data_IF_913326995159
#
_entry.id   IF_913326995159
#
_cell.length_a   1.000
_cell.length_b   1.000
_cell.length_c   1.000
_cell.angle_alpha   90.00
_cell.angle_beta   90.00
_cell.angle_gamma   90.00
#
_symmetry.space_group_name_H-M   'P 1'
#
loop_
_entity.id
_entity.type
_entity.pdbx_description
1 polymer ?
#
# COMPACT_ATOMS: atom_id res chain seq x y z
N UNK A 1 8.71 19.79 -15.96
CA UNK A 1 8.36 18.55 -15.82
C UNK A 1 7.34 18.55 -14.39
N UNK A 2 5.90 18.57 -15.54
CA UNK A 2 4.98 18.50 -14.49
C UNK A 2 4.69 16.83 -13.53
N UNK A 3 4.23 17.75 -12.08
CA UNK A 3 3.89 17.03 -11.09
C UNK A 3 2.43 16.20 -11.28
N UNK A 4 1.96 15.64 -12.45
CA UNK A 4 0.91 14.89 -12.64
C UNK A 4 0.30 13.81 -10.97
N UNK A 5 -0.76 14.57 -10.83
CA UNK A 5 -1.13 14.14 -9.18
C UNK A 5 -2.22 12.98 -9.28
N UNK A 6 -2.11 12.37 -10.37
CA UNK A 6 -3.26 11.08 -10.65
C UNK A 6 -2.04 10.00 -10.37
N UNK A 7 -2.92 8.95 -9.29
CA UNK A 7 -2.43 8.12 -8.63
C UNK A 7 -2.21 6.72 -10.18
N UNK A 8 -1.26 6.74 -10.73
CA UNK A 8 -1.01 5.69 -11.80
C UNK A 8 -0.74 4.24 -11.93
N UNK A 9 -1.48 3.52 -12.30
CA UNK A 9 -1.32 2.21 -12.10
C UNK A 9 -0.06 2.22 -12.05
N UNK A 10 0.89 2.05 -12.89
CA UNK A 10 2.35 1.72 -13.08
C UNK A 10 3.34 2.23 -12.27
N UNK A 11 3.08 3.25 -11.24
CA UNK A 11 3.67 3.75 -10.85
C UNK A 11 3.35 3.42 -8.88
N UNK A 12 2.55 2.57 -8.42
CA UNK A 12 1.78 2.34 -7.46
C UNK A 12 3.43 1.56 -6.40
N UNK A 13 4.24 0.68 -7.14
CA UNK A 13 5.62 0.67 -6.62
C UNK A 13 6.59 1.44 -6.29
N UNK A 14 6.18 3.00 -6.78
CA UNK A 14 7.10 4.08 -6.03
C UNK A 14 6.49 4.37 -4.36
N UNK A 15 5.54 4.28 -4.27
CA UNK A 15 5.04 4.60 -3.02
C UNK A 15 5.60 4.26 -1.45
N UNK A 16 6.37 3.20 -1.44
CA UNK A 16 7.52 2.76 -0.49
C UNK A 16 8.64 3.36 -0.29
N UNK A 17 9.22 3.30 -1.51
CA UNK A 17 10.43 4.19 -1.22
C UNK A 17 10.34 5.85 -1.49
N UNK A 18 9.21 6.52 -2.20
CA UNK A 18 9.04 7.89 -1.81
C UNK A 18 9.04 8.40 -0.23
N UNK A 19 7.59 7.62 0.13
CA UNK A 19 7.64 7.99 1.41
C UNK A 19 8.47 7.90 1.98
N UNK A 20 9.36 6.76 2.09
CA UNK A 20 10.73 6.62 2.87
C UNK A 20 11.71 7.92 2.62
N UNK A 21 11.82 8.50 1.41
CA UNK A 21 12.80 9.46 1.43
C UNK A 21 12.19 10.79 1.48
N UNK A 22 10.62 10.99 1.47
CA UNK A 22 9.84 11.85 1.63
C UNK A 22 10.40 12.22 3.38
N UNK A 23 10.15 11.18 4.13
CA UNK A 23 9.83 11.45 5.67
C UNK A 23 11.30 11.55 6.29
N UNK A 24 12.17 10.84 4.99
CA UNK A 24 14.02 11.24 5.82
C UNK A 24 14.18 12.66 5.40
N UNK A 25 13.53 13.41 4.76
CA UNK A 25 13.86 14.68 3.53
C UNK A 25 14.82 14.53 2.76
N UNK A 26 16.03 13.27 3.12
CA UNK A 26 17.28 12.53 1.84
C UNK A 26 17.42 11.20 2.44
N UNK A 27 17.64 11.06 1.24
CA UNK A 27 18.13 9.30 1.75
C UNK A 27 19.41 8.60 1.05
N UNK A 28 19.61 8.20 1.54
CA UNK A 28 21.54 6.85 1.26
C UNK A 28 20.53 5.45 0.52
N UNK A 29 21.39 4.93 -0.92
CA UNK A 29 20.51 4.18 -0.90
C UNK A 29 20.66 2.85 0.25
N UNK A 30 21.48 2.26 0.92
CA UNK A 30 21.90 1.66 1.79
C UNK A 30 20.44 1.71 3.04
N UNK A 31 20.45 3.21 3.25
CA UNK A 31 19.40 3.02 4.31
C UNK A 31 17.97 2.70 3.77
N UNK A 32 18.12 3.29 2.40
CA UNK A 32 16.48 2.91 1.84
C UNK A 32 16.86 1.52 1.89
N UNK A 33 17.70 0.88 1.32
CA UNK A 33 17.81 -0.59 1.00
C UNK A 33 17.10 -1.79 2.91
N UNK A 34 17.75 -0.81 3.70
CA UNK A 34 17.59 -1.34 5.05
C UNK A 34 15.87 -0.91 5.60
N UNK A 35 15.27 -0.12 5.52
CA UNK A 35 14.18 0.06 5.46
C UNK A 35 13.22 -0.72 4.42
N UNK A 36 13.21 -0.74 3.46
CA UNK A 36 12.47 -1.52 2.57
C UNK A 36 13.17 -3.12 2.87
N UNK A 37 14.01 -3.54 3.27
CA UNK A 37 14.30 -5.08 3.43
C UNK A 37 14.52 -5.59 2.40
N UNK A 38 15.27 -4.75 1.38
CA UNK A 38 16.07 -5.25 0.08
C UNK A 38 17.52 -5.12 -0.15
N UNK A 39 17.94 -5.92 -0.94
CA UNK A 39 19.86 -6.24 -0.92
C UNK A 39 20.06 -4.44 -1.82
N UNK A 40 20.91 -4.28 -1.24
CA UNK A 40 21.60 -2.30 -1.91
C UNK A 40 20.98 -2.17 -3.29
N UNK A 41 21.93 -3.26 -3.72
CA UNK A 41 21.70 -3.47 -5.40
C UNK A 41 20.09 -3.11 -5.78
N UNK A 42 19.05 -3.93 -5.03
CA UNK A 42 17.64 -3.59 -5.81
C UNK A 42 17.40 -2.20 -5.58
N UNK A 43 17.30 -1.55 -4.23
CA UNK A 43 17.32 -0.20 -3.56
C UNK A 43 18.08 1.04 -4.59
N UNK A 44 19.14 0.50 -5.13
CA UNK A 44 20.21 1.33 -5.93
C UNK A 44 19.39 1.29 -7.45
N UNK A 45 18.85 0.02 -7.86
CA UNK A 45 17.86 0.06 -9.43
C UNK A 45 16.32 0.38 -9.06
N UNK A 46 15.92 1.00 -7.94
CA UNK A 46 14.62 1.30 -7.49
C UNK A 46 14.81 2.97 -7.58
N UNK A 47 15.86 3.48 -6.91
CA UNK A 47 16.41 4.77 -6.81
C UNK A 47 16.78 5.34 -8.26
N UNK A 48 17.45 4.66 -9.18
CA UNK A 48 17.79 4.79 -10.46
C UNK A 48 16.35 4.98 -11.25
N UNK A 49 15.36 3.97 -11.30
CA UNK A 49 14.06 3.97 -11.83
C UNK A 49 13.22 5.28 -11.73
N UNK A 50 12.97 5.38 -9.96
CA UNK A 50 12.16 6.95 -9.81
C UNK A 50 12.75 7.93 -10.09
N UNK A 51 14.66 8.33 -10.60
CA UNK A 51 15.41 9.04 -10.79
C UNK A 51 14.87 9.58 -12.17
N UNK A 52 15.20 8.28 -13.21
CA UNK A 52 14.69 8.35 -14.52
C UNK A 52 12.83 8.96 -14.60
N UNK A 53 12.15 8.95 -13.76
CA UNK A 53 10.74 9.14 -13.97
C UNK A 53 10.59 10.90 -13.56
N UNK A 54 11.91 11.67 -13.15
CA UNK A 54 12.27 12.71 -12.33
C UNK A 54 11.40 13.00 -11.10
N UNK A 55 11.31 11.22 -10.14
CA UNK A 55 10.49 11.81 -9.22
C UNK A 55 11.54 11.75 -8.04
N UNK A 56 12.77 11.63 -8.25
CA UNK A 56 13.54 11.92 -7.01
C UNK A 56 14.91 12.62 -7.83
N UNK A 57 15.77 13.35 -6.89
CA UNK A 57 16.90 13.56 -7.68
C UNK A 57 18.17 13.28 -6.68
N UNK A 58 19.43 13.48 -6.90
CA UNK A 58 20.73 12.94 -6.32
C UNK A 58 21.07 14.10 -5.94
N UNK A 59 21.18 14.69 -4.51
CA UNK A 59 21.72 15.86 -3.87
C UNK A 59 23.44 15.23 -2.79
N UNK A 60 23.65 15.92 -2.35
CA UNK A 60 24.99 15.89 -1.59
C UNK A 60 24.41 14.77 -0.42
N UNK A 61 23.80 14.81 0.70
CA UNK A 61 23.31 14.07 1.37
C UNK A 61 22.44 12.54 0.93
N UNK A 62 22.00 12.49 -0.73
CA UNK A 62 21.89 11.24 -0.99
C UNK A 62 20.59 11.70 -2.16
N UNK A 63 19.26 11.01 -2.31
CA UNK A 63 18.48 11.49 -2.73
C UNK A 63 17.60 12.25 -2.03
N UNK A 64 16.51 12.90 -2.44
CA UNK A 64 15.85 13.68 -2.53
C UNK A 64 14.69 13.67 -3.45
N UNK A 65 13.31 13.90 -3.04
CA UNK A 65 11.97 13.83 -3.53
C UNK A 65 11.95 15.13 -4.54
N UNK A 66 11.60 14.99 -5.89
CA UNK A 66 11.41 16.42 -6.80
C UNK A 66 10.01 16.86 -6.63
N UNK A 67 9.14 15.34 -6.33
CA UNK A 67 7.33 15.85 -6.45
C UNK A 67 7.17 15.34 -4.97
N UNK A 68 6.76 16.32 -4.12
CA UNK A 68 5.34 16.00 -3.02
C UNK A 68 4.30 15.45 -3.43
N UNK A 69 3.66 16.04 -4.47
CA UNK A 69 1.69 16.17 -4.75
C UNK A 69 1.92 14.44 -5.08
N UNK A 70 2.96 13.62 -5.30
CA UNK A 70 2.63 12.41 -5.66
C UNK A 70 2.45 11.15 -4.04
N UNK A 71 2.41 12.28 -2.83
CA UNK A 71 2.23 11.31 -1.80
C UNK A 71 0.75 11.99 -0.68
N UNK A 72 0.40 13.20 -1.18
CA UNK A 72 0.07 14.26 -0.53
C UNK A 72 -1.31 13.85 -0.31
N UNK A 73 -1.86 12.80 -1.28
CA UNK A 73 -3.00 11.75 -0.76
C UNK A 73 -3.06 10.92 0.36
N UNK A 74 -1.91 10.77 0.72
CA UNK A 74 -1.75 9.66 1.73
C UNK A 74 -1.99 10.23 3.07
N UNK A 75 -3.41 10.06 3.88
CA UNK A 75 -3.70 9.90 4.86
C UNK A 75 -3.13 8.77 6.09
N UNK A 76 -2.85 7.70 5.68
CA UNK A 76 -2.58 6.67 6.66
C UNK A 76 -1.73 5.87 5.99
N UNK A 77 -0.71 5.04 6.68
CA UNK A 77 0.15 4.62 6.36
C UNK A 77 0.62 3.35 7.16
N UNK A 78 0.55 2.06 7.03
CA UNK A 78 0.74 0.70 7.67
C UNK A 78 2.07 0.04 7.27
N UNK A 79 2.66 -0.56 8.40
CA UNK A 79 4.04 -1.55 7.22
C UNK A 79 4.38 -2.74 8.29
N UNK A 80 4.60 -4.35 7.93
CA UNK A 80 4.89 -4.45 8.28
C UNK A 80 6.85 -5.08 7.50
N UNK A 81 7.71 -6.34 8.27
CA UNK A 81 8.74 -6.64 7.49
C UNK A 81 8.93 -6.57 5.91
N UNK A 82 7.48 -6.79 5.68
CA UNK A 82 7.23 -7.18 3.90
C UNK A 82 6.27 -6.51 3.54
N UNK A 83 5.45 -5.86 3.88
CA UNK A 83 4.54 -5.22 3.17
C UNK A 83 4.49 -3.44 3.75
N UNK A 84 3.89 -2.86 2.71
CA UNK A 84 3.57 -1.85 3.08
C UNK A 84 2.40 -1.20 2.67
N UNK A 85 1.65 -0.37 3.44
CA UNK A 85 0.13 -0.45 3.04
C UNK A 85 0.03 1.02 3.05
N UNK A 86 -0.61 1.86 1.89
CA UNK A 86 -1.19 3.90 1.99
C UNK A 86 -2.40 3.51 1.97
N UNK A 87 -3.11 4.10 2.54
CA UNK A 87 -4.68 4.56 2.38
C UNK A 87 -4.79 6.17 2.19
N UNK A 88 -5.32 7.01 1.37
CA UNK A 88 -5.91 7.92 1.32
C UNK A 88 -6.71 7.82 -0.23
N UNK A 89 -7.92 9.37 -0.03
CA UNK A 89 -8.70 9.66 -1.11
C UNK A 89 -9.60 8.69 -1.94
N UNK A 90 -9.61 7.73 -1.01
CA UNK A 90 -10.50 6.60 -1.13
C UNK A 90 -10.02 5.24 -1.76
N UNK A 91 -8.69 5.30 -1.64
CA UNK A 91 -7.56 4.24 -2.50
C UNK A 91 -7.38 3.64 -1.42
N UNK A 92 -6.58 2.22 -1.29
CA UNK A 92 -5.99 1.50 -0.59
C UNK A 92 -4.67 0.95 -2.01
N UNK A 93 -3.07 1.26 -1.66
CA UNK A 93 -2.19 0.59 -1.95
C UNK A 93 -1.53 -0.14 -0.93
N UNK A 94 -1.77 -1.67 -1.55
CA UNK A 94 -0.63 -2.53 -0.76
C UNK A 94 0.35 -3.15 -1.67
N UNK A 95 1.75 -2.68 -1.20
CA UNK A 95 2.79 -2.81 -1.44
C UNK A 95 3.44 -4.49 -1.00
N UNK A 96 4.03 -5.50 -1.80
CA UNK A 96 4.97 -6.40 -1.21
C UNK A 96 6.07 -5.98 -1.89
N UNK A 97 7.03 -6.12 -0.61
CA UNK A 97 8.28 -5.70 -0.79
C UNK A 97 9.10 -7.25 -0.57
N UNK A 98 9.95 -6.86 -2.06
CA UNK A 98 10.51 -8.95 -2.07
C UNK A 98 12.04 -8.41 -2.43
N UNK A 99 12.96 -9.29 -1.88
CA UNK A 99 14.31 -9.01 -2.43
C UNK A 99 14.54 -9.13 -3.73
N UNK A 100 13.66 -9.31 -4.89
CA UNK A 100 13.72 -8.97 -6.07
C UNK A 100 13.39 -7.91 -6.61
N UNK A 101 12.27 -7.00 -6.05
CA UNK A 101 11.80 -5.56 -5.58
C UNK A 101 10.54 -5.29 -5.32
N UNK A 102 9.29 -4.65 -5.80
CA UNK A 102 8.56 -3.96 -5.44
C UNK A 102 7.13 -4.28 -6.17
N UNK A 103 5.94 -4.78 -5.97
CA UNK A 103 4.75 -5.15 -6.63
C UNK A 103 3.84 -4.23 -5.65
N UNK A 104 3.47 -4.03 -6.27
CA UNK A 104 2.25 -2.77 -5.65
C UNK A 104 0.25 -3.52 -6.66
N UNK A 105 -0.38 -3.46 -5.43
CA UNK A 105 -1.66 -3.88 -5.97
C UNK A 105 -2.73 -2.49 -5.49
N UNK A 106 -3.81 -1.66 -6.25
CA UNK A 106 -4.39 -1.04 -5.88
C UNK A 106 -5.92 -2.05 -5.42
N UNK A 107 -6.05 -1.54 -4.53
CA UNK A 107 -7.45 -1.72 -3.99
C UNK A 107 -8.25 -0.49 -3.44
N UNK A 108 -9.57 -0.84 -4.44
CA UNK A 108 -10.42 0.12 -4.28
C UNK A 108 -11.01 0.38 -2.92
N UNK A 109 -11.47 1.45 -2.13
CA UNK A 109 -12.03 1.77 -0.82
C UNK A 109 -13.68 0.70 -0.59
N UNK A 110 -14.04 1.33 -1.75
CA UNK A 110 -15.68 0.07 -1.84
C UNK A 110 -15.47 -1.26 -1.11
N UNK A 111 -14.38 -1.73 -1.97
CA UNK A 111 -14.08 -3.35 -1.95
C UNK A 111 -13.64 -3.45 -0.54
N UNK A 112 -12.57 -2.82 0.05
CA UNK A 112 -12.22 -3.34 1.48
C UNK A 112 -13.75 -2.87 2.27
N UNK A 113 -14.31 -1.82 2.63
CA UNK A 113 -15.62 -1.99 2.82
C UNK A 113 -16.20 -2.79 3.25
N UNK A 114 -16.83 -3.73 1.77
CA UNK A 114 -17.62 -4.60 1.29
C UNK A 114 -16.99 -5.94 2.16
N UNK A 115 -15.60 -6.04 2.16
CA UNK A 115 -14.66 -7.32 2.92
C UNK A 115 -15.18 -7.03 4.58
N UNK A 116 -14.55 -5.90 4.61
CA UNK A 116 -14.98 -5.66 6.38
C UNK A 116 -16.76 -5.66 6.47
N UNK A 117 -17.60 -5.22 6.16
CA UNK A 117 -18.78 -5.70 6.30
C UNK A 117 -18.89 -7.01 6.49
N UNK A 118 -18.66 -7.72 5.46
CA UNK A 118 -19.01 -9.53 5.57
C UNK A 118 -18.21 -10.10 6.62
N UNK A 119 -17.10 -9.55 7.11
CA UNK A 119 -16.21 -10.09 8.48
C UNK A 119 -16.60 -9.95 9.26
N UNK A 120 -17.32 -8.59 9.83
CA UNK A 120 -18.33 -8.12 10.76
C UNK A 120 -19.70 -8.83 11.00
N UNK A 121 -20.48 -9.19 9.92
CA UNK A 121 -21.49 -10.35 10.08
C UNK A 121 -21.27 -11.50 9.80
N UNK A 122 -19.52 -12.37 9.72
CA UNK A 122 -19.35 -13.21 10.50
C UNK A 122 -18.62 -13.56 11.51
N UNK A 123 -18.88 -12.64 12.34
CA UNK A 123 -18.02 -12.11 13.62
C UNK A 123 -16.20 -12.44 13.58
N UNK A 124 -15.88 -12.23 12.58
CA UNK A 124 -14.61 -12.27 12.13
C UNK A 124 -13.74 -11.34 11.85
N UNK A 125 -12.75 -11.35 12.46
CA UNK A 125 -11.33 -10.75 12.00
C UNK A 125 -10.12 -10.56 10.50
N UNK A 126 -10.32 -9.33 10.35
CA UNK A 126 -9.21 -9.67 8.71
C UNK A 126 -8.50 -10.62 9.16
N UNK A 127 -7.42 -10.08 10.22
CA UNK A 127 -6.19 -10.95 10.57
C UNK A 127 -6.06 -12.46 10.49
N UNK A 128 -7.77 -12.94 11.37
CA UNK A 128 -7.54 -14.27 11.09
C UNK A 128 -7.82 -14.76 10.06
N UNK A 129 -9.34 -14.31 9.14
CA UNK A 129 -9.26 -14.85 8.09
C UNK A 129 -8.66 -14.93 6.67
N UNK A 130 -7.18 -14.11 6.82
CA UNK A 130 -6.90 -13.84 5.46
C UNK A 130 -5.36 -15.04 5.53
N UNK A 131 -5.32 -15.51 6.63
CA UNK A 131 -4.66 -16.74 6.87
C UNK A 131 -5.65 -18.23 6.20
N UNK A 132 -7.14 -18.56 6.44
CA UNK A 132 -7.64 -18.99 6.50
C UNK A 132 -8.38 -19.41 5.12
N UNK A 133 -7.62 -20.38 3.56
CA UNK A 133 -8.78 -20.37 2.52
C UNK A 133 -9.72 -20.21 2.25
N UNK A 134 -10.49 -20.98 2.95
CA UNK A 134 -11.87 -21.05 3.11
C UNK A 134 -12.50 -20.24 3.35
N UNK A 135 -12.05 -18.86 4.77
CA UNK A 135 -12.67 -17.65 4.92
C UNK A 135 -12.81 -17.10 3.70
N UNK A 136 -11.02 -16.78 2.83
CA UNK A 136 -11.25 -16.21 1.92
C UNK A 136 -12.34 -16.12 0.60
N UNK A 137 -12.34 -18.18 0.35
CA UNK A 137 -13.82 -18.11 -0.56
C UNK A 137 -15.03 -18.03 -0.25
N UNK A 138 -15.47 -18.11 0.94
CA UNK A 138 -16.71 -17.65 1.47
C UNK A 138 -17.10 -16.20 1.32
N UNK A 139 -15.99 -15.09 1.89
CA UNK A 139 -15.76 -13.94 1.64
C UNK A 139 -16.70 -13.54 0.31
N UNK A 140 -15.06 -13.87 -0.35
CA UNK A 140 -15.36 -13.81 -2.33
C UNK A 140 -16.77 -14.31 -3.21
N UNK A 141 -17.26 -15.41 -2.33
CA UNK A 141 -18.48 -16.30 -2.76
C UNK A 141 -19.35 -14.74 -2.78
N UNK A 142 -19.76 -14.56 -1.72
CA UNK A 142 -20.38 -13.91 -0.98
C UNK A 142 -20.79 -12.43 -1.94
N UNK A 143 -19.24 -12.03 -2.19
CA UNK A 143 -19.17 -10.50 -2.78
C UNK A 143 -19.20 -10.70 -4.05
N UNK A 144 -19.36 -11.86 -4.83
CA UNK A 144 -19.38 -12.01 -5.95
C UNK A 144 -18.10 -11.41 -6.58
N UNK A 145 -16.53 -11.48 -6.31
CA UNK A 145 -15.50 -11.17 -6.83
C UNK A 145 -14.67 -12.24 -6.72
N UNK A 146 -13.58 -11.89 -7.57
CA UNK A 146 -12.23 -13.11 -6.92
C UNK A 146 -11.54 -13.12 -6.49
N UNK A 147 -11.24 -14.44 -5.44
CA UNK A 147 -10.74 -14.47 -4.33
C UNK A 147 -9.36 -14.06 -3.70
N UNK A 148 -8.58 -14.08 -4.57
CA UNK A 148 -7.07 -13.30 -4.76
C UNK A 148 -7.44 -11.45 -4.68
N UNK A 149 -8.75 -10.97 -4.58
CA UNK A 149 -9.06 -9.75 -4.29
C UNK A 149 -9.61 -9.53 -3.38
N UNK A 150 -10.13 -10.15 -2.55
CA UNK A 150 -10.39 -10.19 -1.01
C UNK A 150 -9.07 -10.36 -0.06
N UNK A 151 -8.64 -11.62 -0.83
CA UNK A 151 -7.07 -11.94 -0.54
C UNK A 151 -6.16 -10.58 0.18
N UNK A 152 -6.30 -9.66 -1.12
CA UNK A 152 -5.73 -8.54 -1.06
C UNK A 152 -6.08 -7.54 -0.25
N UNK A 153 -7.34 -7.26 -0.24
CA UNK A 153 -8.42 -6.54 0.64
C UNK A 153 -8.20 -6.65 2.30
N UNK A 154 -7.94 -8.16 2.59
CA UNK A 154 -8.06 -8.63 3.86
C UNK A 154 -6.39 -8.20 4.32
N UNK A 155 -5.81 -8.84 3.70
CA UNK A 155 -4.25 -8.52 3.90
C UNK A 155 -4.03 -6.48 4.41
N UNK A 156 -4.72 -6.10 3.91
CA UNK A 156 -4.63 -4.57 3.98
C UNK A 156 -5.57 -4.11 5.28
N UNK A 157 -6.39 -4.87 5.02
CA UNK A 157 -7.19 -4.35 6.39
C UNK A 157 -6.16 -4.48 7.71
N UNK A 158 -6.01 -5.70 7.63
CA UNK A 158 -5.39 -6.92 9.16
C UNK A 158 -3.95 -5.79 8.70
N UNK A 159 -3.79 -5.16 8.22
CA UNK A 159 -1.80 -4.19 8.18
C UNK A 159 -2.54 -2.68 8.75
N UNK A 160 -3.26 -2.74 8.60
CA UNK A 160 -4.28 -1.40 9.02
C UNK A 160 -4.63 -1.32 10.49
N UNK A 161 -4.21 -2.48 10.99
CA UNK A 161 -5.14 -2.73 12.04
C UNK A 161 -6.35 -2.33 12.19
N UNK A 162 -7.30 -2.78 11.64
CA UNK A 162 -8.83 -2.47 11.49
C UNK A 162 -9.48 -3.89 12.33
N UNK A 163 -9.28 -3.51 13.80
CA UNK A 163 -10.46 -4.46 14.40
C UNK A 163 -11.48 -3.84 14.46
N UNK A 164 -12.58 -4.41 14.58
CA UNK A 164 -14.15 -4.15 14.17
C UNK A 164 -14.68 -2.97 14.61
N UNK A 165 -14.25 -2.21 15.48
CA UNK A 165 -14.79 -0.97 16.03
C UNK A 165 -13.88 0.63 15.63
N UNK A 166 -12.09 0.10 15.53
CA UNK A 166 -11.91 1.22 15.14
C UNK A 166 -11.17 1.05 13.53
N UNK A 167 -11.36 1.26 12.69
CA UNK A 167 -10.78 1.21 11.01
C UNK A 167 -10.41 2.23 10.81
N UNK A 168 -9.10 2.91 10.40
CA UNK A 168 -8.78 4.17 10.50
C UNK A 168 -9.27 4.47 8.51
N UNK A 169 -9.53 3.72 8.12
CA UNK A 169 -10.67 3.61 6.58
C UNK A 169 -12.00 3.77 7.20
N UNK A 170 -12.40 4.90 6.60
CA UNK A 170 -14.20 5.77 7.19
C UNK A 170 -14.61 5.37 5.47
N UNK A 171 -15.83 4.27 6.34
CA UNK A 171 -16.46 3.37 4.97
C UNK A 171 -18.47 4.24 5.11
N UNK A 172 -18.09 5.12 5.28
CA UNK A 172 -19.34 6.09 5.55
C UNK A 172 -20.01 5.98 4.31
N UNK A 173 -19.35 6.49 3.29
CA UNK A 173 -19.99 5.79 1.66
C UNK A 173 -21.15 4.17 1.44
N UNK A 174 -20.66 3.77 2.57
CA UNK A 174 -21.12 2.43 1.80
C UNK A 174 -22.86 2.03 2.77
N UNK A 175 -23.78 3.14 1.61
CA UNK A 175 -24.62 2.72 1.37
C UNK A 175 -24.97 1.52 0.34
N UNK A 176 -25.61 0.35 1.13
CA UNK A 176 -25.64 -0.84 0.20
C UNK A 176 -26.70 -0.12 -0.70
N UNK A 177 -25.90 -1.13 -1.80
CA UNK A 177 -26.63 -1.75 -3.00
C UNK A 177 -26.96 -3.21 -3.31
#
# INVERSE_FOLDING_TARGET
MVCNSGLQHDLLWTIPPLFYTYTRHCILVQDLAKLLGVPAKTAKSVMWALARRGLVERAECGYTITCRKMLDWIEVVARSSNKFVAYGNGVIVLSYIRSRGIRAYQIPINLACRVQAELENAGLDAAQCWHMKNCIRMIAEKLGVHAKTVSLALRSLALLSCPSTICPITCSEYQGN
#
